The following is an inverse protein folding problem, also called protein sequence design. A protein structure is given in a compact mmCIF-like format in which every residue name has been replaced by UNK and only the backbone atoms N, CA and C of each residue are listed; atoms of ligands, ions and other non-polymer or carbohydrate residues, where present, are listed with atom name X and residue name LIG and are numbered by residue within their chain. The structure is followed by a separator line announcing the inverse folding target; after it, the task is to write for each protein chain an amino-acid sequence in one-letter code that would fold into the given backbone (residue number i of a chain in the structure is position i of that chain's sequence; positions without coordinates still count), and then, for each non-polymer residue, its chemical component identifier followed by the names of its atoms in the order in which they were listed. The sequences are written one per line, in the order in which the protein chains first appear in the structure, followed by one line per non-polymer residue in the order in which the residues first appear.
data_IF_171171410029
#
_entry.id   IF_171171410029
#
_cell.length_a   1.000
_cell.length_b   1.000
_cell.length_c   1.000
_cell.angle_alpha   90.00
_cell.angle_beta   90.00
_cell.angle_gamma   90.00
#
_symmetry.space_group_name_H-M   'P 1'
#
loop_
_entity.id
_entity.type
_entity.pdbx_description
1 polymer ?
#
# COMPACT_ATOMS: atom_id res chain seq x y z
N UNK A 1 -4.52 -4.08 -52.01
CA UNK A 1 -5.31 -4.11 -50.69
C UNK A 1 -5.56 -4.87 -49.69
N UNK A 2 -6.33 -6.12 -50.91
CA UNK A 2 -6.57 -7.56 -49.56
C UNK A 2 -5.36 -8.29 -49.49
N UNK A 3 -4.31 -8.33 -50.37
CA UNK A 3 -2.81 -8.87 -49.99
C UNK A 3 -2.19 -8.61 -48.70
N UNK A 4 -2.41 -6.88 -48.17
CA UNK A 4 -1.64 -6.57 -47.24
C UNK A 4 -2.57 -6.48 -45.76
N UNK A 5 -3.59 -7.20 -45.99
CA UNK A 5 -4.34 -7.19 -44.88
C UNK A 5 -3.90 -8.90 -44.30
N UNK A 6 -3.94 -10.04 -45.55
CA UNK A 6 -3.59 -10.88 -44.94
C UNK A 6 -2.36 -11.40 -44.82
N UNK A 7 -1.04 -10.74 -45.06
CA UNK A 7 0.14 -10.39 -44.93
C UNK A 7 0.42 -9.70 -42.85
N UNK A 8 -0.32 -9.08 -42.72
CA UNK A 8 -0.55 -8.52 -41.68
C UNK A 8 -1.28 -8.77 -40.34
N UNK A 9 -2.14 -10.18 -40.54
CA UNK A 9 -3.16 -10.70 -39.93
C UNK A 9 -1.99 -12.43 -40.10
N UNK A 10 -1.04 -12.86 -40.83
CA UNK A 10 -0.19 -13.59 -40.40
C UNK A 10 0.62 -13.29 -39.60
N UNK A 11 1.51 -11.97 -39.82
CA UNK A 11 2.65 -11.27 -38.91
C UNK A 11 1.91 -11.59 -37.29
N UNK A 12 0.80 -11.11 -37.41
CA UNK A 12 0.14 -10.93 -35.69
C UNK A 12 0.01 -12.12 -35.15
N UNK A 13 -0.59 -13.21 -35.88
CA UNK A 13 -0.68 -15.00 -35.61
C UNK A 13 0.75 -15.43 -35.01
N UNK A 14 1.50 -15.17 -36.25
CA UNK A 14 3.07 -15.87 -35.94
C UNK A 14 3.95 -15.78 -34.83
N UNK A 15 4.33 -14.23 -35.07
CA UNK A 15 4.79 -13.43 -33.99
C UNK A 15 4.07 -13.44 -32.31
N UNK A 16 3.05 -13.24 -32.22
CA UNK A 16 2.21 -13.86 -30.56
C UNK A 16 2.29 -15.26 -30.56
N UNK A 17 2.18 -16.35 -31.52
CA UNK A 17 2.70 -17.58 -30.93
C UNK A 17 3.97 -17.83 -30.57
N UNK A 18 4.99 -17.15 -31.55
CA UNK A 18 6.44 -17.53 -31.20
C UNK A 18 6.76 -16.76 -29.94
N UNK A 19 6.17 -15.26 -29.69
CA UNK A 19 6.19 -14.96 -28.29
C UNK A 19 5.98 -15.59 -27.01
N UNK A 20 4.76 -16.33 -27.55
CA UNK A 20 3.92 -17.22 -26.54
C UNK A 20 4.90 -18.49 -26.11
N UNK A 21 5.29 -18.87 -26.90
CA UNK A 21 6.30 -20.16 -27.24
C UNK A 21 7.84 -19.96 -26.65
N UNK A 22 8.48 -18.85 -26.74
CA UNK A 22 9.34 -18.19 -26.16
C UNK A 22 9.45 -17.65 -24.84
N UNK A 23 7.89 -17.02 -23.97
CA UNK A 23 7.83 -17.08 -23.11
C UNK A 23 7.90 -18.29 -22.31
N UNK A 24 6.84 -19.27 -22.40
CA UNK A 24 6.87 -20.90 -22.07
C UNK A 24 8.20 -21.04 -22.00
N UNK A 25 8.68 -21.28 -22.91
CA UNK A 25 10.49 -21.93 -22.76
C UNK A 25 11.60 -21.25 -21.40
N UNK A 26 11.45 -19.75 -21.84
CA UNK A 26 12.06 -19.19 -20.64
C UNK A 26 11.62 -19.62 -19.75
N UNK A 27 10.15 -19.57 -18.88
CA UNK A 27 9.35 -20.14 -17.69
C UNK A 27 10.20 -21.48 -17.63
N UNK A 28 10.28 -22.15 -18.24
CA UNK A 28 10.68 -23.36 -17.87
C UNK A 28 11.80 -23.26 -17.75
N UNK A 29 12.74 -22.85 -18.65
CA UNK A 29 14.32 -23.03 -18.77
C UNK A 29 14.43 -22.19 -17.02
N UNK A 30 14.03 -20.96 -17.05
CA UNK A 30 14.04 -20.05 -15.77
C UNK A 30 13.88 -20.80 -14.24
N UNK A 31 12.62 -21.97 -14.57
CA UNK A 31 12.06 -22.93 -13.76
C UNK A 31 12.96 -23.74 -13.06
N UNK A 32 13.59 -24.28 -14.36
CA UNK A 32 14.84 -25.91 -14.04
C UNK A 32 15.84 -24.99 -13.77
N UNK A 33 16.56 -23.80 -14.26
CA UNK A 33 17.70 -23.49 -13.85
C UNK A 33 17.49 -22.94 -12.21
N UNK A 34 16.62 -22.43 -11.94
CA UNK A 34 16.47 -22.50 -10.25
C UNK A 34 16.04 -23.52 -9.83
N UNK A 35 15.90 -25.07 -10.07
CA UNK A 35 15.14 -26.06 -9.10
C UNK A 35 16.65 -26.55 -9.18
N UNK A 36 17.54 -26.47 -10.09
CA UNK A 36 18.65 -27.55 -9.90
C UNK A 36 19.68 -26.29 -8.85
N UNK A 37 19.21 -25.30 -8.98
CA UNK A 37 20.26 -23.97 -8.07
C UNK A 37 19.98 -24.21 -6.53
N UNK A 38 18.37 -25.20 -6.35
CA UNK A 38 17.98 -25.39 -4.84
C UNK A 38 18.54 -26.76 -4.95
N UNK A 39 18.61 -27.67 -5.83
CA UNK A 39 18.35 -29.18 -5.41
C UNK A 39 20.34 -29.01 -4.74
N UNK A 40 20.97 -28.67 -5.60
CA UNK A 40 22.85 -28.30 -5.11
C UNK A 40 22.87 -27.35 -4.05
N UNK A 41 21.98 -26.61 -3.18
CA UNK A 41 22.34 -25.82 -1.73
C UNK A 41 21.66 -27.16 -0.53
N UNK A 42 20.32 -27.88 -1.27
CA UNK A 42 19.77 -28.75 -0.03
C UNK A 42 20.09 -29.36 -0.15
N UNK A 43 21.15 -30.66 -0.88
CA UNK A 43 22.10 -31.71 -0.38
C UNK A 43 23.29 -31.45 0.47
N UNK A 44 23.84 -30.41 0.57
CA UNK A 44 24.74 -29.72 1.63
C UNK A 44 23.99 -29.53 2.97
N UNK A 45 23.20 -29.04 3.27
CA UNK A 45 22.50 -28.70 4.37
C UNK A 45 21.31 -29.67 4.94
N UNK A 46 21.82 -30.71 4.26
CA UNK A 46 20.71 -32.14 5.28
C UNK A 46 21.54 -32.89 6.39
N UNK A 47 22.86 -32.04 6.64
CA UNK A 47 23.31 -33.42 7.62
C UNK A 47 24.18 -32.91 9.08
N UNK A 48 23.72 -31.45 9.29
CA UNK A 48 24.48 -30.42 10.46
C UNK A 48 23.31 -30.13 11.47
N UNK A 49 22.37 -29.46 10.64
CA UNK A 49 21.27 -28.51 11.34
C UNK A 49 20.00 -28.82 12.69
N UNK A 50 19.94 -29.90 12.55
CA UNK A 50 18.80 -30.06 13.33
C UNK A 50 18.71 -30.85 14.67
N UNK A 51 19.94 -29.84 15.43
CA UNK A 51 20.26 -30.11 16.79
C UNK A 51 20.60 -28.32 17.39
N UNK A 52 20.85 -27.44 16.97
CA UNK A 52 21.55 -26.17 17.57
C UNK A 52 20.71 -24.85 17.22
N UNK A 53 19.74 -24.62 16.29
CA UNK A 53 19.03 -23.73 16.72
C UNK A 53 17.80 -23.46 17.86
N UNK A 54 18.29 -23.87 18.62
CA UNK A 54 17.38 -23.85 19.92
C UNK A 54 17.67 -22.28 20.49
N UNK A 55 16.84 -21.02 20.47
CA UNK A 55 16.98 -20.07 20.85
C UNK A 55 18.28 -19.23 20.49
N UNK A 56 18.34 -18.43 19.36
CA UNK A 56 18.88 -17.21 19.05
C UNK A 56 18.86 -16.38 20.69
N UNK A 57 20.52 -16.37 21.58
CA UNK A 57 20.29 -16.16 22.96
C UNK A 57 20.17 -14.31 22.97
N UNK A 58 19.04 -13.93 23.54
CA UNK A 58 17.94 -12.84 23.99
C UNK A 58 19.18 -12.20 24.49
N UNK A 59 20.51 -12.13 25.38
CA UNK A 59 21.32 -11.34 25.60
C UNK A 59 22.49 -10.63 25.17
N UNK A 60 22.58 -11.40 23.63
CA UNK A 60 23.31 -10.81 22.78
C UNK A 60 22.79 -9.52 21.59
N UNK A 61 21.50 -9.47 21.50
CA UNK A 61 20.51 -8.71 20.78
C UNK A 61 20.62 -7.72 21.70
N UNK A 62 20.35 -7.10 22.55
CA UNK A 62 20.23 -6.09 23.72
C UNK A 62 21.16 -4.74 23.50
N UNK A 63 22.23 -5.47 23.13
CA UNK A 63 23.47 -4.03 23.38
C UNK A 63 23.31 -4.01 21.74
N UNK A 64 23.12 -4.07 20.68
CA UNK A 64 23.23 -3.21 19.61
C UNK A 64 22.19 -2.44 19.36
N UNK A 65 22.54 -0.65 19.23
CA UNK A 65 21.81 0.31 19.00
C UNK A 65 20.55 -0.40 17.79
N UNK A 66 19.58 -0.42 17.48
CA UNK A 66 18.66 -0.83 16.48
C UNK A 66 18.83 0.23 15.75
N UNK A 67 19.47 0.22 14.83
CA UNK A 67 19.78 0.70 13.72
C UNK A 67 19.16 0.04 12.11
N UNK A 68 17.99 1.27 11.88
CA UNK A 68 17.33 0.82 11.10
C UNK A 68 17.70 1.53 9.88
N UNK A 69 17.13 0.80 8.61
CA UNK A 69 17.89 1.79 6.99
C UNK A 69 16.97 3.58 7.42
N UNK A 70 16.02 3.59 8.11
CA UNK A 70 15.86 5.15 7.99
C UNK A 70 16.18 6.13 8.82
N UNK A 71 17.61 5.50 9.61
CA UNK A 71 18.59 6.14 10.65
C UNK A 71 19.70 6.72 9.98
N UNK A 72 19.96 5.48 8.42
CA UNK A 72 21.42 5.44 7.48
C UNK A 72 20.75 6.17 6.30
N UNK A 73 20.13 6.01 5.82
CA UNK A 73 19.38 6.99 4.73
C UNK A 73 18.90 8.35 4.78
N UNK A 74 19.15 8.83 3.85
CA UNK A 74 18.08 10.39 4.08
C UNK A 74 17.19 10.45 3.60
N UNK A 75 16.29 9.35 3.11
CA UNK A 75 14.82 9.02 3.16
C UNK A 75 14.64 8.12 2.14
N UNK A 76 13.42 7.55 1.99
CA UNK A 76 13.01 6.11 1.61
C UNK A 76 13.27 5.69 0.34
N UNK A 77 13.36 7.05 -0.47
CA UNK A 77 13.96 6.97 -2.12
C UNK A 77 15.25 6.72 -1.99
N UNK A 78 16.41 7.26 -1.52
CA UNK A 78 17.78 6.66 -1.17
C UNK A 78 18.17 5.49 -1.00
N UNK A 79 17.14 4.52 -0.41
CA UNK A 79 17.43 3.49 0.17
C UNK A 79 16.64 2.29 -0.75
N UNK A 80 15.51 3.13 -1.16
CA UNK A 80 14.86 2.14 -2.65
C UNK A 80 16.05 2.36 -3.94
N UNK A 81 16.79 3.52 -3.94
CA UNK A 81 17.71 3.22 -4.88
C UNK A 81 18.93 2.14 -4.67
N UNK A 82 19.13 2.17 -3.73
CA UNK A 82 20.53 1.53 -3.24
C UNK A 82 19.70 -0.01 -3.01
N UNK A 83 18.32 -0.56 -2.71
CA UNK A 83 18.12 -2.18 -3.08
C UNK A 83 17.81 -2.24 -4.39
N UNK A 84 17.38 -1.56 -5.17
CA UNK A 84 17.22 -1.38 -6.62
C UNK A 84 18.58 -1.77 -7.37
N UNK A 85 19.55 -0.78 -6.71
CA UNK A 85 21.28 -1.04 -7.28
C UNK A 85 21.82 -2.32 -6.83
N UNK A 86 21.62 -2.84 -5.94
CA UNK A 86 22.16 -4.14 -5.05
C UNK A 86 21.02 -5.30 -5.72
N UNK A 87 20.17 -5.07 -6.88
CA UNK A 87 19.29 -6.07 -7.41
C UNK A 87 19.98 -6.73 -8.28
N UNK A 88 19.78 -7.63 -8.85
CA UNK A 88 20.11 -8.50 -9.71
C UNK A 88 19.77 -8.49 -10.92
N UNK A 89 18.59 -7.89 -10.75
CA UNK A 89 17.42 -7.35 -12.31
C UNK A 89 18.30 -5.71 -13.11
N UNK A 90 18.87 -5.22 -11.86
CA UNK A 90 19.78 -4.14 -12.63
C UNK A 90 21.00 -4.04 -12.98
N UNK A 91 21.76 -5.02 -12.36
CA UNK A 91 22.88 -5.71 -12.99
C UNK A 91 22.46 -6.22 -13.98
N UNK A 92 21.68 -7.07 -14.86
CA UNK A 92 21.40 -7.98 -15.82
C UNK A 92 20.76 -6.36 -17.09
N UNK A 93 20.45 -5.40 -16.17
CA UNK A 93 20.05 -3.98 -17.17
C UNK A 93 20.94 -3.18 -17.83
N UNK A 94 21.70 -3.38 -16.75
CA UNK A 94 23.26 -2.39 -17.04
C UNK A 94 24.41 -3.07 -17.96
N UNK A 95 24.19 -4.54 -17.84
CA UNK A 95 24.74 -5.55 -18.73
C UNK A 95 24.33 -5.04 -19.94
N UNK A 96 22.96 -5.23 -20.18
CA UNK A 96 22.36 -4.86 -21.69
C UNK A 96 22.40 -3.88 -22.09
N UNK A 97 22.76 -2.93 -21.73
CA UNK A 97 23.48 -1.79 -22.72
C UNK A 97 25.01 -1.75 -23.48
N UNK A 98 25.26 -2.76 -23.06
CA UNK A 98 26.99 -3.56 -23.90
C UNK A 98 26.80 -3.96 -25.59
N UNK A 99 25.93 -4.47 -25.34
CA UNK A 99 25.57 -5.37 -26.76
C UNK A 99 24.47 -4.17 -27.82
N UNK A 100 23.27 -3.45 -27.30
CA UNK A 100 23.12 -2.57 -27.58
C UNK A 100 23.57 -0.54 -27.77
N UNK A 101 24.89 -0.60 -26.90
CA UNK A 101 26.07 0.38 -27.57
C UNK A 101 27.38 -0.26 -28.79
N UNK A 102 27.05 -1.29 -29.02
CA UNK A 102 27.88 -2.15 -29.80
C UNK A 102 27.23 -2.31 -31.50
N UNK A 103 25.77 -2.62 -30.96
CA UNK A 103 24.74 -2.13 -32.57
C UNK A 103 24.38 -1.30 -32.96
N UNK A 104 24.54 0.29 -31.80
CA UNK A 104 24.74 1.47 -32.53
C UNK A 104 26.14 1.92 -33.20
N UNK A 105 26.97 1.33 -33.27
CA UNK A 105 28.22 1.36 -34.16
C UNK A 105 28.36 0.44 -34.99
N UNK A 106 27.59 -0.64 -35.18
CA UNK A 106 27.31 -1.60 -36.17
C UNK A 106 26.32 -1.70 -37.47
N UNK A 107 25.55 -0.97 -36.72
CA UNK A 107 24.37 -0.73 -37.79
C UNK A 107 24.11 0.55 -38.62
N UNK A 108 23.72 -0.36 -40.27
CA UNK A 108 23.89 1.47 -40.99
C UNK A 108 22.28 1.74 -40.80
N UNK A 109 21.33 0.74 -40.40
CA UNK A 109 19.82 1.43 -39.91
C UNK A 109 20.15 1.81 -38.79
N UNK A 110 19.46 3.37 -38.30
CA UNK A 110 19.47 3.51 -36.85
C UNK A 110 18.09 3.32 -36.47
N UNK A 111 17.22 2.95 -37.17
CA UNK A 111 16.17 2.85 -36.40
C UNK A 111 15.95 1.33 -35.63
N UNK A 112 16.46 0.42 -35.62
CA UNK A 112 16.31 -0.90 -34.74
C UNK A 112 17.30 -0.53 -33.43
N UNK A 113 18.63 -0.13 -33.40
CA UNK A 113 19.21 0.49 -32.13
C UNK A 113 18.27 1.28 -31.30
N UNK A 114 17.51 2.84 -32.17
CA UNK A 114 16.55 3.34 -31.54
C UNK A 114 15.56 3.01 -30.74
N UNK A 115 14.82 1.95 -31.49
CA UNK A 115 13.92 1.10 -30.59
C UNK A 115 14.38 0.22 -29.66
N UNK A 116 15.45 -0.37 -29.82
CA UNK A 116 16.23 -1.13 -28.55
C UNK A 116 16.84 -0.44 -26.95
N UNK A 117 16.91 1.08 -27.50
CA UNK A 117 17.30 1.81 -26.40
C UNK A 117 16.10 2.48 -26.24
N UNK A 118 15.03 2.45 -26.33
CA UNK A 118 13.83 3.25 -25.84
C UNK A 118 13.20 1.79 -24.81
N UNK A 119 13.19 0.47 -25.56
CA UNK A 119 12.70 -0.84 -24.58
C UNK A 119 13.61 -0.65 -23.33
N UNK A 120 15.54 -0.96 -23.47
CA UNK A 120 15.88 -0.56 -22.36
C UNK A 120 15.88 0.59 -21.30
N UNK A 121 15.43 1.73 -21.74
CA UNK A 121 14.89 3.02 -20.64
C UNK A 121 13.19 2.66 -20.13
N UNK A 122 12.75 1.80 -20.96
CA UNK A 122 11.09 1.55 -20.38
C UNK A 122 10.76 -0.11 -19.18
N UNK A 123 12.57 -0.77 -19.95
CA UNK A 123 12.72 -1.59 -18.87
C UNK A 123 12.66 -0.92 -17.16
N UNK A 124 13.65 0.12 -17.42
CA UNK A 124 14.42 0.85 -15.96
C UNK A 124 12.60 1.33 -15.57
N UNK A 125 11.29 1.81 -15.71
CA UNK A 125 10.18 1.66 -15.06
C UNK A 125 9.59 0.57 -14.75
N UNK A 126 10.12 -0.82 -15.21
CA UNK A 126 9.65 -2.07 -14.57
C UNK A 126 10.50 -2.29 -13.11
N UNK A 127 11.71 -2.28 -12.96
CA UNK A 127 12.56 -2.37 -12.26
C UNK A 127 11.67 -2.35 -10.63
N UNK A 128 11.00 -1.22 -10.25
CA UNK A 128 10.51 -1.02 -9.09
C UNK A 128 9.47 -1.75 -8.88
N UNK A 129 8.38 -2.57 -10.30
CA UNK A 129 7.52 -3.82 -9.79
C UNK A 129 8.16 -4.73 -9.36
N UNK A 130 9.08 -5.00 -10.53
CA UNK A 130 9.92 -6.20 -9.66
C UNK A 130 10.75 -6.61 -8.87
N UNK A 131 11.13 -5.51 -8.22
CA UNK A 131 11.20 -5.71 -6.36
C UNK A 131 10.69 -5.81 -5.90
N UNK A 132 9.73 -5.10 -5.86
CA UNK A 132 8.29 -5.17 -5.37
C UNK A 132 7.23 -7.06 -4.76
N UNK A 133 7.84 -7.53 -6.31
CA UNK A 133 7.28 -8.73 -6.35
C UNK A 133 8.40 -9.68 -5.63
N UNK A 134 9.40 -9.48 -6.01
CA UNK A 134 10.78 -9.97 -4.93
C UNK A 134 10.58 -9.88 -3.49
N UNK A 135 9.94 -8.50 -3.19
CA UNK A 135 9.81 -8.40 -1.25
C UNK A 135 8.85 -9.39 -1.35
N UNK A 136 7.90 -9.34 -1.87
CA UNK A 136 5.97 -9.53 -2.04
C UNK A 136 6.48 -11.63 -1.29
N UNK A 137 7.72 -12.07 -2.42
CA UNK A 137 8.44 -13.58 -2.35
C UNK A 137 8.82 -13.57 -1.23
N UNK A 138 9.76 -12.61 -0.87
CA UNK A 138 10.41 -13.18 -0.02
C UNK A 138 9.70 -12.87 1.83
N UNK A 139 8.67 -12.43 2.33
CA UNK A 139 7.25 -12.01 3.08
C UNK A 139 6.40 -13.05 2.89
N UNK A 140 6.73 -13.92 2.41
CA UNK A 140 5.32 -15.18 2.03
C UNK A 140 6.59 -16.06 2.62
N UNK A 141 7.85 -16.20 2.65
CA UNK A 141 8.74 -17.09 3.68
C UNK A 141 8.86 -16.96 4.63
N UNK A 142 8.36 -15.61 5.60
CA UNK A 142 8.59 -15.56 7.37
C UNK A 142 7.59 -15.43 7.97
N UNK A 143 6.22 -15.70 7.47
CA UNK A 143 5.03 -15.86 8.60
C UNK A 143 4.73 -16.29 9.85
N UNK A 144 6.15 -18.04 9.73
CA UNK A 144 6.64 -18.16 10.99
C UNK A 144 7.29 -17.02 12.41
N UNK A 145 8.89 -16.73 10.97
CA UNK A 145 9.65 -16.07 12.11
C UNK A 145 8.41 -14.48 12.38
N UNK A 146 7.37 -13.94 11.36
CA UNK A 146 7.33 -13.07 12.03
C UNK A 146 6.22 -12.79 12.99
N UNK A 147 5.78 -13.70 12.82
CA UNK A 147 4.67 -14.29 14.38
C UNK A 147 4.94 -14.63 15.23
N UNK A 148 6.34 -15.18 15.44
CA UNK A 148 6.99 -14.91 16.84
C UNK A 148 7.54 -14.31 17.31
N UNK A 149 8.38 -13.26 16.25
CA UNK A 149 8.65 -11.70 16.86
C UNK A 149 7.01 -10.79 17.50
N UNK A 150 6.24 -10.71 17.09
CA UNK A 150 5.12 -10.37 17.29
C UNK A 150 4.46 -10.90 18.85
N UNK A 151 4.21 -12.39 19.02
CA UNK A 151 4.38 -12.84 20.14
C UNK A 151 5.55 -12.08 21.43
N UNK A 152 6.52 -12.25 21.00
CA UNK A 152 7.51 -11.93 21.91
C UNK A 152 7.61 -10.30 22.26
N UNK A 153 7.08 -9.85 21.38
CA UNK A 153 7.13 -8.11 21.41
C UNK A 153 6.07 -7.59 21.95
N UNK A 154 4.95 -8.40 21.34
CA UNK A 154 3.17 -7.91 21.69
C UNK A 154 3.11 -5.99 20.96
N UNK A 155 3.44 -6.18 19.51
CA UNK A 155 3.08 -4.53 19.17
C UNK A 155 1.72 -4.50 19.10
N UNK A 156 1.38 -3.29 19.67
CA UNK A 156 0.13 -3.00 18.95
C UNK A 156 -0.13 -2.41 17.61
N UNK A 157 -0.74 -0.41 17.61
CA UNK A 157 -1.10 0.02 16.61
C UNK A 157 -0.12 0.92 16.31
N UNK A 158 0.77 1.53 17.38
CA UNK A 158 1.63 2.28 17.54
C UNK A 158 2.99 1.93 16.67
N UNK A 159 3.53 3.23 15.67
CA UNK A 159 4.55 2.47 14.89
C UNK A 159 6.07 2.54 15.59
N UNK A 160 6.25 3.15 16.64
CA UNK A 160 7.45 2.86 17.54
C UNK A 160 7.36 1.68 17.90
N UNK A 161 6.37 0.64 18.75
CA UNK A 161 6.80 -0.70 19.08
C UNK A 161 7.01 -1.68 17.66
N UNK A 162 6.99 -1.24 16.64
CA UNK A 162 7.42 -1.91 15.28
C UNK A 162 8.61 -2.08 14.97
N UNK A 163 9.86 -0.60 15.76
CA UNK A 163 10.99 -0.63 15.37
C UNK A 163 12.00 -1.93 15.72
N UNK A 164 12.45 -2.43 17.06
CA UNK A 164 12.46 -3.68 17.26
C UNK A 164 12.42 -5.03 16.40
N UNK A 165 10.76 -5.37 16.37
CA UNK A 165 10.60 -6.48 15.50
C UNK A 165 11.21 -5.82 13.57
N UNK A 166 11.14 -4.58 12.86
CA UNK A 166 11.75 -4.42 12.12
C UNK A 166 13.24 -4.69 11.78
N UNK A 167 13.87 -4.55 13.01
CA UNK A 167 15.22 -4.42 13.05
C UNK A 167 15.66 -6.35 12.91
N UNK A 168 14.87 -6.89 13.87
CA UNK A 168 15.00 -7.95 14.29
C UNK A 168 14.96 -9.30 13.06
N UNK A 169 13.80 -8.87 12.41
CA UNK A 169 13.78 -9.41 10.94
C UNK A 169 14.41 -8.97 9.91
N UNK A 170 15.03 -7.96 9.40
CA UNK A 170 16.01 -7.33 8.52
C UNK A 170 17.44 -8.54 8.82
N UNK A 171 17.74 -8.68 10.38
CA UNK A 171 18.63 -9.42 10.55
C UNK A 171 18.79 -10.67 10.77
N UNK A 172 17.47 -11.12 10.85
CA UNK A 172 17.07 -12.82 10.39
C UNK A 172 16.72 -12.84 9.07
N UNK A 173 16.38 -11.71 7.83
CA UNK A 173 16.36 -12.02 6.25
C UNK A 173 17.94 -12.29 5.65
N UNK A 174 18.77 -11.64 6.40
CA UNK A 174 19.82 -10.96 5.88
C UNK A 174 20.86 -12.47 6.65
N UNK A 175 20.61 -12.82 7.25
CA UNK A 175 21.37 -14.41 7.66
C UNK A 175 20.73 -15.62 7.23
N UNK A 176 19.65 -15.79 7.45
CA UNK A 176 18.66 -16.65 6.72
C UNK A 176 19.38 -16.69 4.62
N UNK A 177 19.80 -15.32 4.15
CA UNK A 177 20.01 -15.32 2.64
C UNK A 177 18.34 -15.20 1.95
N UNK A 178 17.89 -14.91 2.73
CA UNK A 178 16.21 -14.69 2.37
C UNK A 178 16.16 -13.37 1.24
N UNK A 179 16.73 -12.36 1.95
CA UNK A 179 17.41 -11.13 1.34
C UNK A 179 18.63 -10.75 1.22
N UNK A 180 19.18 -10.25 0.07
CA UNK A 180 20.74 -9.68 0.01
C UNK A 180 21.22 -8.64 0.93
N UNK A 181 20.62 -8.14 1.38
CA UNK A 181 20.80 -6.78 2.56
C UNK A 181 20.30 -6.78 3.50
N UNK A 182 20.79 -6.46 4.82
CA UNK A 182 20.13 -5.85 5.93
C UNK A 182 19.09 -5.25 6.14
N UNK A 183 19.06 -4.80 5.43
CA UNK A 183 17.61 -3.09 4.91
C UNK A 183 16.96 -3.55 4.01
N UNK A 184 15.94 -4.76 4.56
CA UNK A 184 14.69 -5.07 3.71
C UNK A 184 13.56 -4.40 4.31
N UNK A 185 13.32 -4.10 5.37
CA UNK A 185 11.92 -2.97 5.88
C UNK A 185 13.27 -1.73 5.92
N UNK A 186 12.45 -0.50 5.53
CA UNK A 186 13.03 0.66 6.08
C UNK A 186 12.91 1.43 7.06
N UNK A 187 11.36 1.00 7.45
CA UNK A 187 11.37 1.45 9.03
C UNK A 187 10.59 1.38 9.35
N UNK A 188 10.01 1.15 10.78
CA UNK A 188 8.69 0.86 11.63
C UNK A 188 7.04 0.55 10.74
N UNK A 189 7.06 1.51 10.12
CA UNK A 189 6.09 1.66 9.27
C UNK A 189 6.01 0.79 8.05
N UNK A 190 6.91 -0.16 7.49
CA UNK A 190 7.19 -0.41 6.35
C UNK A 190 7.01 -1.97 7.07
N UNK A 191 7.41 -2.04 7.81
CA UNK A 191 7.10 -3.56 8.80
C UNK A 191 5.30 -4.22 9.17
N UNK A 192 4.86 -2.71 10.29
CA UNK A 192 3.59 -2.68 10.46
C UNK A 192 2.51 -3.61 8.79
N UNK A 193 2.75 -2.27 8.25
CA UNK A 193 2.24 -2.68 6.97
C UNK A 193 2.35 -4.27 6.10
N UNK A 194 3.48 -4.81 5.76
CA UNK A 194 3.83 -5.70 5.68
C UNK A 194 3.43 -6.64 6.01
N UNK A 195 3.70 -7.16 8.14
CA UNK A 195 2.31 -8.08 8.65
C UNK A 195 0.91 -7.81 7.94
N UNK A 196 0.29 -6.64 7.86
CA UNK A 196 -0.73 -6.00 7.54
C UNK A 196 -1.28 -6.89 6.34
N UNK A 197 -0.70 -6.97 5.20
CA UNK A 197 -0.81 -7.22 4.22
C UNK A 197 -0.73 -8.68 4.09
N UNK A 198 0.23 -9.10 4.41
CA UNK A 198 0.78 -10.52 4.36
C UNK A 198 0.09 -11.61 5.75
N UNK A 199 -0.50 -10.97 6.83
CA UNK A 199 -0.74 -12.48 7.77
C UNK A 199 -2.18 -11.31 8.17
N UNK A 200 -2.24 -10.33 8.58
CA UNK A 200 -3.47 -10.04 9.18
C UNK A 200 -4.82 -10.05 7.89
N UNK A 201 -4.61 -9.34 6.90
CA UNK A 201 -5.72 -9.46 6.02
C UNK A 201 -5.91 -10.72 5.46
N UNK A 202 -5.27 -11.43 5.04
CA UNK A 202 -5.68 -12.78 4.80
C UNK A 202 -6.03 -13.70 5.65
N UNK A 203 -5.67 -13.35 7.24
CA UNK A 203 -6.66 -14.38 8.35
C UNK A 203 -7.76 -13.66 8.59
N UNK A 204 -8.07 -12.52 8.50
CA UNK A 204 -9.25 -11.95 8.82
C UNK A 204 -10.29 -11.95 8.07
N UNK A 205 -9.94 -11.70 6.94
CA UNK A 205 -10.92 -11.58 5.31
C UNK A 205 -11.56 -13.46 5.08
N UNK A 206 -10.85 -14.13 5.74
CA UNK A 206 -11.77 -15.76 6.08
C UNK A 206 -12.68 -16.32 5.20
N UNK A 207 -13.08 -15.70 4.14
CA UNK A 207 -13.81 -16.16 2.72
C UNK A 207 -12.98 -17.05 1.68
N UNK A 208 -13.40 -18.39 1.62
CA UNK A 208 -13.74 -19.09 0.78
C UNK A 208 -12.13 -19.21 0.02
N UNK A 209 -10.65 -19.01 0.42
CA UNK A 209 -9.91 -19.08 -0.68
C UNK A 209 -9.07 -19.99 0.42
N UNK A 210 -9.26 -21.21 0.95
CA UNK A 210 -8.35 -22.34 1.32
C UNK A 210 -7.05 -22.49 0.91
N UNK A 211 -6.67 -22.36 -0.20
CA UNK A 211 -5.57 -22.16 -1.33
C UNK A 211 -4.47 -21.37 -0.39
N UNK A 212 -4.65 -20.01 0.46
CA UNK A 212 -4.00 -19.14 0.73
C UNK A 212 -3.67 -19.74 2.22
N UNK A 213 -4.80 -20.40 2.92
CA UNK A 213 -4.65 -20.73 4.47
C UNK A 213 -3.64 -21.98 4.01
N UNK A 214 -3.60 -22.62 3.02
CA UNK A 214 -3.31 -23.84 2.72
C UNK A 214 -1.39 -23.74 2.83
N UNK A 215 -1.22 -22.45 2.16
CA UNK A 215 -0.27 -21.59 1.81
C UNK A 215 1.08 -21.61 2.96
N UNK A 216 0.20 -21.25 4.53
CA UNK A 216 0.80 -20.71 5.56
C UNK A 216 1.15 -22.07 6.75
N UNK A 217 0.73 -23.41 6.15
CA UNK A 217 1.14 -24.84 6.64
C UNK A 217 1.20 -24.79 8.23
N UNK A 218 2.51 -25.14 8.20
CA UNK A 218 2.96 -25.13 9.84
C UNK A 218 2.68 -24.22 10.35
N UNK A 219 2.50 -22.77 9.82
CA UNK A 219 2.80 -22.04 10.76
C UNK A 219 1.65 -21.09 11.10
N UNK A 220 0.30 -21.79 10.94
CA UNK A 220 -1.09 -21.70 11.16
C UNK A 220 -0.75 -21.16 12.88
N UNK A 221 -0.51 -22.26 13.52
CA UNK A 221 -0.36 -22.14 14.98
C UNK A 221 -0.22 -20.76 15.58
N UNK A 222 1.41 -20.76 15.53
CA UNK A 222 1.96 -19.33 15.50
C UNK A 222 0.98 -17.99 14.88
N UNK A 223 0.70 -17.98 13.66
CA UNK A 223 -0.23 -17.42 13.40
C UNK A 223 -1.50 -16.49 14.45
N UNK A 224 -2.33 -17.70 14.33
CA UNK A 224 -3.45 -17.52 15.43
C UNK A 224 -3.24 -16.77 16.90
N UNK A 225 -1.89 -17.63 17.14
CA UNK A 225 -1.73 -16.81 18.92
C UNK A 225 -1.04 -15.26 18.50
N UNK A 226 0.17 -15.34 17.29
CA UNK A 226 0.67 -13.92 16.97
C UNK A 226 -0.80 -12.54 16.92
N UNK A 227 -1.83 -13.08 16.27
CA UNK A 227 -3.01 -12.76 16.35
C UNK A 227 -3.86 -11.79 17.25
N UNK A 228 -3.64 -13.48 18.23
CA UNK A 228 -4.39 -13.09 19.65
C UNK A 228 -3.95 -11.90 20.28
N UNK A 229 -2.60 -12.32 20.01
CA UNK A 229 -1.86 -11.16 20.72
C UNK A 229 -1.95 -10.10 20.41
N UNK A 230 -1.80 -9.67 19.26
CA UNK A 230 -2.15 -8.03 18.64
C UNK A 230 -3.61 -7.77 19.13
N UNK A 231 -4.59 -8.13 18.58
CA UNK A 231 -5.60 -7.65 18.84
C UNK A 231 -5.98 -7.37 20.42
N UNK A 232 -5.44 -8.64 21.19
CA UNK A 232 -5.44 -8.00 22.59
C UNK A 232 -4.63 -6.40 23.06
N UNK A 233 -3.59 -6.10 22.52
CA UNK A 233 -2.92 -4.73 22.54
C UNK A 233 -3.74 -3.83 21.94
N UNK A 234 -4.06 -3.88 20.56
CA UNK A 234 -5.14 -3.24 19.77
C UNK A 234 -5.96 -2.79 20.88
N UNK A 235 -6.48 -3.59 21.38
CA UNK A 235 -8.29 -3.69 22.45
C UNK A 235 -7.57 -2.74 23.71
N UNK A 236 -6.67 -2.86 24.59
CA UNK A 236 -6.01 -2.34 25.28
C UNK A 236 -5.92 -0.87 24.75
N UNK A 237 -5.05 -0.50 23.85
CA UNK A 237 -5.18 0.81 22.91
C UNK A 237 -6.30 1.56 22.44
N UNK A 238 -7.19 0.83 22.31
CA UNK A 238 -8.42 1.54 22.00
C UNK A 238 -9.20 1.82 23.53
N UNK A 239 -9.53 0.97 24.25
CA UNK A 239 -9.83 1.27 25.85
C UNK A 239 -9.42 2.88 26.41
N UNK A 240 -8.13 2.74 26.12
CA UNK A 240 -7.36 3.40 26.71
C UNK A 240 -7.23 4.68 26.19
N UNK A 241 -7.60 4.90 24.92
CA UNK A 241 -7.91 5.79 23.99
C UNK A 241 -9.02 6.55 24.28
N UNK A 242 -10.51 5.44 24.24
CA UNK A 242 -11.71 5.67 24.47
C UNK A 242 -11.98 6.51 26.17
N UNK A 243 -11.00 5.85 26.98
CA UNK A 243 -10.97 6.42 28.20
C UNK A 243 -9.92 8.22 28.13
N UNK A 244 -9.00 8.51 27.72
CA UNK A 244 -8.01 8.92 28.25
C UNK A 244 -8.32 10.43 26.74
N UNK A 245 -8.11 10.48 25.69
CA UNK A 245 -8.19 10.81 24.76
C UNK A 245 -9.59 11.18 24.09
N UNK A 246 -10.45 10.58 24.62
CA UNK A 246 -11.96 10.84 23.56
C UNK A 246 -12.56 12.59 23.90
N UNK A 247 -12.15 13.08 24.70
CA UNK A 247 -12.65 14.55 25.40
C UNK A 247 -11.77 15.48 25.74
N UNK A 248 -11.37 16.04 25.06
CA UNK A 248 -10.93 17.57 24.96
C UNK A 248 -12.52 18.34 24.57
N UNK A 249 -12.53 18.79 25.71
CA UNK A 249 -13.86 19.73 25.42
C UNK A 249 -13.67 20.56 24.83
N UNK A 250 -13.69 20.94 23.03
CA UNK A 250 -13.80 21.82 22.36
C UNK A 250 -15.09 22.57 22.17
N UNK A 251 -15.52 23.80 22.72
CA UNK A 251 -16.21 25.22 22.35
C UNK A 251 -16.30 25.12 20.83
N UNK A 252 -17.59 23.75 20.95
CA UNK A 252 -18.52 23.90 19.60
C UNK A 252 -18.72 24.88 19.23
N UNK A 253 -19.39 26.07 19.51
CA UNK A 253 -20.13 27.05 19.47
C UNK A 253 -19.59 28.01 18.41
N UNK A 254 -18.20 28.05 18.61
CA UNK A 254 -17.72 29.22 17.48
C UNK A 254 -17.29 28.01 16.09
N UNK A 255 -17.60 27.12 15.78
CA UNK A 255 -16.76 26.89 14.65
C UNK A 255 -17.68 26.04 14.18
N UNK A 256 -18.16 26.98 12.49
CA UNK A 256 -18.84 27.34 11.36
C UNK A 256 -18.55 25.46 10.69
N UNK A 257 -19.97 24.88 10.12
CA UNK A 257 -19.26 24.37 9.46
C UNK A 257 -19.16 24.89 7.73
N UNK A 258 -18.01 24.29 6.47
CA UNK A 258 -18.34 24.98 5.19
C UNK A 258 -19.21 24.90 4.85
N UNK A 259 -20.56 24.18 4.87
CA UNK A 259 -21.74 24.22 4.36
C UNK A 259 -22.28 25.92 5.30
N UNK A 260 -21.82 26.48 5.98
CA UNK A 260 -22.76 27.77 6.09
C UNK A 260 -21.58 29.01 5.57
N UNK A 261 -20.45 28.81 5.34
CA UNK A 261 -19.28 29.69 4.55
C UNK A 261 -20.10 29.68 3.42
N UNK A 262 -19.92 28.76 2.47
CA UNK A 262 -19.68 28.29 1.18
C UNK A 262 -21.28 28.36 0.65
N UNK A 263 -21.73 29.11 -0.86
CA UNK A 263 -22.82 28.99 -1.28
C UNK A 263 -23.10 27.57 -1.75
N UNK A 264 -22.22 26.77 -1.87
CA UNK A 264 -22.59 25.40 -2.80
C UNK A 264 -21.02 24.12 -2.25
N UNK A 265 -21.45 23.01 -2.27
CA UNK A 265 -20.07 21.80 -2.21
C UNK A 265 -19.71 22.12 -3.41
N UNK A 266 -19.94 22.19 -4.47
CA UNK A 266 -19.54 22.52 -5.59
C UNK A 266 -18.01 23.42 -5.50
N UNK A 267 -18.29 24.44 -5.07
CA UNK A 267 -17.42 25.80 -5.24
C UNK A 267 -16.29 25.39 -3.74
N UNK A 268 -16.56 24.66 -2.51
CA UNK A 268 -15.96 24.33 -2.08
C UNK A 268 -14.92 23.17 -2.26
N UNK A 269 -15.60 22.19 -3.27
CA UNK A 269 -14.40 20.89 -3.76
C UNK A 269 -13.28 21.59 -4.75
N UNK A 270 -13.69 22.32 -5.61
CA UNK A 270 -13.42 23.35 -6.42
C UNK A 270 -11.99 24.37 -5.98
N UNK A 271 -12.33 25.10 -4.76
CA UNK A 271 -11.30 25.73 -4.02
C UNK A 271 -10.41 24.79 -3.65
N UNK A 272 -10.82 23.95 -2.92
CA UNK A 272 -9.72 22.83 -2.62
C UNK A 272 -8.74 22.09 -3.49
N UNK A 273 -9.37 21.32 -4.74
CA UNK A 273 -9.20 21.33 -5.91
C UNK A 273 -8.10 21.23 -6.50
N UNK A 274 -8.29 23.00 -6.91
CA UNK A 274 -7.12 24.26 -7.32
C UNK A 274 -5.96 24.18 -6.45
N UNK A 275 -6.40 24.41 -4.93
CA UNK A 275 -4.89 24.66 -4.26
C UNK A 275 -4.19 23.22 -4.00
N UNK A 276 -4.14 21.93 -4.29
CA UNK A 276 -3.61 21.00 -4.21
C UNK A 276 -2.87 20.16 -5.50
N UNK A 277 -4.01 20.35 -6.67
CA UNK A 277 -3.60 19.44 -7.72
C UNK A 277 -3.64 20.43 -9.01
N UNK A 278 -3.26 21.82 -9.29
CA UNK A 278 -3.67 22.68 -10.00
C UNK A 278 -2.77 22.61 -11.32
N UNK A 279 -1.23 22.59 -10.41
CA UNK A 279 -0.16 22.07 -11.45
C UNK A 279 -0.44 20.95 -12.34
N UNK A 280 -0.39 19.66 -11.99
CA UNK A 280 -0.93 18.43 -12.59
C UNK A 280 -2.11 18.80 -13.08
N UNK A 281 -2.97 19.03 -13.06
CA UNK A 281 -4.34 19.70 -14.00
C UNK A 281 -3.81 20.19 -15.30
N UNK A 282 -2.82 21.84 -14.98
CA UNK A 282 -2.58 22.25 -16.30
C UNK A 282 -1.80 21.87 -16.93
N UNK A 283 -0.60 20.73 -16.30
CA UNK A 283 0.16 20.15 -17.57
C UNK A 283 -0.73 19.08 -18.04
N UNK A 284 -1.26 18.63 -17.41
CA UNK A 284 -2.38 17.60 -18.58
C UNK A 284 -3.75 17.89 -19.71
N UNK A 285 -4.24 19.40 -19.24
CA UNK A 285 -5.20 20.48 -19.93
C UNK A 285 -4.07 20.59 -21.13
N UNK A 286 -2.66 21.14 -21.12
CA UNK A 286 -2.12 21.02 -21.95
C UNK A 286 -1.02 20.08 -22.46
N UNK A 287 -0.99 18.95 -21.89
CA UNK A 287 -0.64 17.50 -23.21
C UNK A 287 -2.18 17.23 -23.75
N UNK A 288 -3.24 17.37 -23.13
CA UNK A 288 -4.61 17.13 -23.76
C UNK A 288 -5.07 18.06 -25.17
N UNK A 289 -4.64 19.47 -24.89
CA UNK A 289 -4.81 19.96 -26.20
C UNK A 289 -3.82 19.75 -27.13
N UNK A 290 -2.38 19.42 -26.85
CA UNK A 290 -1.36 19.34 -27.64
C UNK A 290 -1.82 18.02 -28.34
N UNK A 291 -1.95 16.86 -27.85
CA UNK A 291 -2.21 15.59 -28.15
C UNK A 291 -3.52 15.54 -28.83
N UNK A 292 -4.86 16.23 -28.67
CA UNK A 292 -5.73 16.04 -29.29
C UNK A 292 -5.88 17.71 -30.55
N UNK A 293 -4.79 18.06 -30.93
CA UNK A 293 -4.88 19.35 -32.01
C UNK A 293 -5.53 18.86 -33.13
N UNK A 294 -5.92 17.63 -33.35
CA UNK A 294 -6.59 17.36 -34.53
C UNK A 294 -7.82 16.91 -34.16
N UNK A 295 -8.95 16.63 -32.91
CA UNK A 295 -9.73 16.25 -32.46
C UNK A 295 -10.65 17.61 -32.78
N UNK A 296 -12.54 17.22 -32.88
CA UNK A 296 -13.23 17.78 -32.59
C UNK A 296 -13.16 18.81 -31.51
N UNK A 297 -13.70 19.80 -31.32
CA UNK A 297 -13.83 20.86 -29.99
C UNK A 297 -14.89 20.33 -28.83
N UNK A 298 -15.84 19.49 -29.32
CA UNK A 298 -16.59 18.48 -28.63
C UNK A 298 -15.86 17.61 -27.83
N UNK A 299 -14.71 16.44 -28.21
CA UNK A 299 -14.13 15.65 -27.61
C UNK A 299 -13.06 15.89 -26.93
N UNK A 300 -12.45 17.37 -27.18
CA UNK A 300 -11.47 18.02 -26.39
C UNK A 300 -12.49 18.36 -24.77
N UNK A 301 -13.70 18.95 -25.07
CA UNK A 301 -14.63 19.31 -23.40
C UNK A 301 -14.60 18.46 -22.95
N UNK A 302 -15.18 17.04 -23.71
CA UNK A 302 -16.01 15.71 -23.03
C UNK A 302 -14.55 14.96 -22.13
N UNK A 303 -12.96 14.85 -22.94
CA UNK A 303 -12.37 14.51 -22.27
C UNK A 303 -11.55 15.07 -20.98
N UNK A 304 -11.76 16.49 -21.30
CA UNK A 304 -11.11 17.44 -20.12
C UNK A 304 -12.05 17.39 -18.82
N UNK A 305 -13.39 17.05 -19.21
CA UNK A 305 -14.61 16.99 -18.04
C UNK A 305 -14.32 15.76 -17.44
N UNK A 306 -14.19 14.29 -17.99
CA UNK A 306 -13.80 13.13 -18.02
C UNK A 306 -12.32 12.91 -16.80
N UNK A 307 -11.34 13.95 -17.34
CA UNK A 307 -10.53 14.22 -16.51
C UNK A 307 -10.57 15.03 -15.65
N UNK A 308 -11.02 15.81 -15.47
CA UNK A 308 -11.65 16.73 -13.96
C UNK A 308 -12.22 16.10 -13.19
N UNK A 309 -13.55 14.64 -13.53
CA UNK A 309 -14.54 14.03 -12.90
C UNK A 309 -13.29 12.86 -11.93
N UNK A 310 -12.38 12.21 -12.84
CA UNK A 310 -11.55 11.56 -12.60
C UNK A 310 -10.05 11.69 -11.10
N UNK A 311 -10.15 13.04 -11.41
CA UNK A 311 -9.34 14.04 -10.48
C UNK A 311 -10.49 14.51 -9.09
N UNK A 312 -11.42 14.75 -9.03
CA UNK A 312 -12.46 14.69 -7.90
C UNK A 312 -12.80 13.57 -7.18
N UNK A 313 -12.67 12.22 -7.90
CA UNK A 313 -13.23 11.21 -7.46
C UNK A 313 -11.52 10.53 -6.66
N UNK A 314 -10.38 10.88 -7.33
CA UNK A 314 -8.82 10.62 -6.43
C UNK A 314 -9.05 11.18 -5.96
N UNK A 315 -9.27 12.75 -5.61
CA UNK A 315 -9.35 13.31 -4.26
C UNK A 315 -10.29 12.97 -3.73
N UNK A 316 -11.50 12.50 -3.49
CA UNK A 316 -12.39 11.87 -2.86
C UNK A 316 -11.40 11.06 -1.61
N UNK A 317 -10.61 9.69 -2.56
CA UNK A 317 -9.75 8.73 -2.43
C UNK A 317 -8.96 9.20 -1.60
N UNK A 318 -8.22 10.47 -1.17
CA UNK A 318 -6.85 11.07 -0.82
C UNK A 318 -7.49 11.31 0.40
N UNK A 319 -8.68 12.00 0.88
CA UNK A 319 -9.00 12.55 1.74
C UNK A 319 -9.35 11.07 2.73
N UNK A 320 -9.46 9.85 2.95
CA UNK A 320 -9.67 8.62 3.15
C UNK A 320 -8.13 8.34 4.13
N UNK A 321 -6.98 8.53 2.52
CA UNK A 321 -5.45 7.85 2.67
C UNK A 321 -4.98 8.43 4.05
N UNK A 322 -5.33 9.74 4.23
CA UNK A 322 -4.46 11.04 5.07
C UNK A 322 -4.67 10.72 5.81
N UNK A 323 -5.72 9.83 6.35
CA UNK A 323 -5.71 9.91 8.16
C UNK A 323 -4.63 8.38 8.66
N UNK A 324 -4.18 8.49 9.40
CA UNK A 324 -3.40 7.77 10.28
C UNK A 324 -4.41 6.84 11.14
N UNK A 325 -3.73 5.75 11.56
CA UNK A 325 -4.47 4.98 12.77
C UNK A 325 -5.08 5.47 13.94
N UNK A 326 -4.59 6.25 14.36
CA UNK A 326 -4.88 7.46 15.78
C UNK A 326 -5.85 8.25 15.37
N UNK A 327 -5.89 8.60 14.06
CA UNK A 327 -7.62 9.48 14.00
C UNK A 327 -8.75 8.56 12.98
N UNK A 328 -8.41 7.64 12.76
CA UNK A 328 -9.04 6.49 12.84
C UNK A 328 -10.07 6.12 14.13
N UNK A 329 -8.96 6.28 14.59
CA UNK A 329 -9.60 5.70 15.68
C UNK A 329 -10.54 6.79 16.42
N UNK A 330 -10.22 7.80 16.34
CA UNK A 330 -10.62 8.98 16.78
C UNK A 330 -12.20 9.18 16.45
N UNK A 331 -11.84 9.24 15.24
CA UNK A 331 -12.97 8.94 14.21
C UNK A 331 -14.47 8.26 14.74
N UNK A 332 -13.80 7.11 14.79
CA UNK A 332 -15.32 6.26 15.20
C UNK A 332 -15.41 6.74 16.88
N UNK A 333 -14.25 6.58 17.85
CA UNK A 333 -14.92 6.66 19.06
C UNK A 333 -15.67 8.51 19.24
N UNK A 334 -15.29 8.74 17.91
CA UNK A 334 -16.47 10.18 18.39
C UNK A 334 -17.62 10.08 17.65
N UNK A 335 -17.99 9.10 16.87
CA UNK A 335 -19.28 8.48 16.29
C UNK A 335 -19.57 8.06 17.40
N UNK A 336 -19.10 7.17 18.27
CA UNK A 336 -19.67 6.32 19.18
C UNK A 336 -20.39 7.03 20.34
N UNK A 337 -19.45 8.10 20.83
CA UNK A 337 -19.87 9.06 22.02
C UNK A 337 -20.73 9.97 21.74
N UNK A 338 -20.80 9.90 20.41
CA UNK A 338 -21.77 11.40 20.05
C UNK A 338 -23.57 11.04 20.17
N UNK A 339 -24.36 12.21 21.02
CA UNK A 339 -25.44 11.35 21.61
C UNK A 339 -26.61 12.39 21.03
N UNK A 340 -26.04 13.22 20.09
CA UNK A 340 -27.17 13.83 19.34
C UNK A 340 -27.77 12.55 17.98
N UNK A 341 -29.03 12.75 17.26
CA UNK A 341 -29.24 11.86 16.45
C UNK A 341 -29.30 12.62 15.25
N UNK A 342 -29.29 11.89 14.35
CA UNK A 342 -29.68 12.10 12.39
C UNK A 342 -28.66 13.45 12.35
N UNK A 343 -29.19 14.24 11.03
CA UNK A 343 -28.10 15.18 10.19
C UNK A 343 -27.99 15.97 11.71
N UNK A 344 -28.19 16.37 12.59
CA UNK A 344 -27.60 17.04 13.54
C UNK A 344 -26.21 16.59 14.62
N UNK A 345 -26.42 15.62 15.01
CA UNK A 345 -25.67 14.29 15.37
C UNK A 345 -24.32 14.44 14.45
N UNK A 346 -24.75 14.13 13.20
CA UNK A 346 -23.25 13.97 11.96
C UNK A 346 -22.95 15.35 11.73
N UNK A 347 -23.38 16.57 11.93
CA UNK A 347 -22.99 18.10 12.24
C UNK A 347 -21.75 18.41 13.31
N UNK A 348 -22.33 17.84 14.29
CA UNK A 348 -22.02 17.50 15.36
C UNK A 348 -20.28 16.97 15.34
N UNK A 349 -20.19 15.54 14.83
CA UNK A 349 -19.31 14.30 14.63
C UNK A 349 -18.07 15.54 13.79
N UNK A 350 -18.96 15.82 12.15
CA UNK A 350 -17.84 16.97 11.33
C UNK A 350 -17.22 18.27 12.13
N UNK A 351 -17.74 18.82 12.88
CA UNK A 351 -17.07 20.17 13.34
C UNK A 351 -16.46 19.32 14.18
N UNK A 352 -16.49 18.48 15.23
CA UNK A 352 -15.11 18.28 15.94
C UNK A 352 -14.54 17.26 15.22
N UNK A 353 -14.36 17.01 14.84
CA UNK A 353 -13.24 16.03 13.25
C UNK A 353 -12.26 17.17 12.61
N UNK A 354 -12.88 18.16 11.88
CA UNK A 354 -12.82 19.22 11.17
C UNK A 354 -11.43 19.90 11.99
N UNK A 355 -11.91 20.27 13.36
CA UNK A 355 -11.13 21.42 14.65
C UNK A 355 -9.89 20.36 14.69
N UNK A 356 -10.11 19.04 15.43
CA UNK A 356 -8.85 17.67 15.47
C UNK A 356 -8.46 18.04 14.57
N UNK A 357 -8.67 17.30 13.18
CA UNK A 357 -7.71 17.07 12.15
C UNK A 357 -6.86 18.46 11.70
N UNK A 358 -7.65 19.48 12.15
CA UNK A 358 -6.62 21.21 11.66
C UNK A 358 -5.54 21.07 12.77
N UNK A 359 -5.85 20.51 14.09
CA UNK A 359 -5.61 20.91 15.45
C UNK A 359 -3.98 20.04 15.06
N UNK A 360 -4.24 19.00 15.01
CA UNK A 360 -3.26 17.57 14.46
C UNK A 360 -2.42 17.98 12.87
N UNK A 361 -2.44 18.91 12.59
CA UNK A 361 -2.01 19.42 11.48
C UNK A 361 -2.06 18.38 10.47
N UNK A 362 -3.00 17.12 10.53
CA UNK A 362 -3.41 16.56 9.10
C UNK A 362 -3.77 17.00 8.14
N UNK A 363 -4.86 18.02 8.64
CA UNK A 363 -5.34 18.69 7.58
C UNK A 363 -5.04 20.04 7.64
N UNK A 364 -4.70 20.88 6.86
CA UNK A 364 -4.53 22.19 6.74
C UNK A 364 -5.40 23.55 6.76
N UNK A 365 -6.38 22.94 7.42
CA UNK A 365 -7.94 24.07 7.49
C UNK A 365 -8.76 23.14 8.38
N UNK A 366 -9.65 24.12 8.60
CA UNK A 366 -10.81 23.13 9.70
C UNK A 366 -11.93 23.27 8.51
N UNK A 367 -12.09 22.86 7.33
CA UNK A 367 -12.69 22.14 6.57
C UNK A 367 -12.44 20.93 6.07
N UNK A 368 -12.20 19.82 7.12
CA UNK A 368 -11.66 18.62 6.28
C UNK A 368 -13.24 17.66 5.74
N UNK A 369 -14.11 17.82 6.31
CA UNK A 369 -15.80 17.99 5.98
C UNK A 369 -16.80 18.95 5.66
N UNK A 370 -17.64 18.76 4.95
CA UNK A 370 -18.19 20.08 4.16
C UNK A 370 -19.68 20.23 5.13
N UNK A 371 -20.00 19.22 5.59
CA UNK A 371 -21.78 18.93 6.45
C UNK A 371 -21.37 17.71 6.98
N UNK A 372 -22.58 17.30 7.66
CA UNK A 372 -22.42 16.06 8.64
C UNK A 372 -23.20 14.99 7.49
N UNK A 373 -23.78 15.26 6.67
CA UNK A 373 -23.91 14.16 5.45
C UNK A 373 -22.99 14.03 4.36
N UNK A 374 -21.83 14.60 4.19
CA UNK A 374 -20.43 14.50 3.66
C UNK A 374 -19.52 13.55 4.73
N UNK A 375 -20.06 13.67 5.92
CA UNK A 375 -19.14 13.25 7.06
C UNK A 375 -19.68 11.87 7.10
N UNK A 376 -21.46 11.46 7.21
CA UNK A 376 -21.48 9.97 6.96
C UNK A 376 -21.43 9.23 5.95
N UNK A 377 -21.74 10.25 4.79
CA UNK A 377 -21.29 9.31 3.50
C UNK A 377 -19.34 8.75 3.61
N UNK A 378 -18.58 9.47 3.78
CA UNK A 378 -17.46 9.17 4.34
C UNK A 378 -17.09 8.33 5.39
N UNK A 379 -17.83 8.41 6.16
CA UNK A 379 -17.87 7.07 6.92
C UNK A 379 -18.66 5.56 6.63
N UNK A 380 -19.69 6.10 5.65
CA UNK A 380 -19.95 4.74 4.89
C UNK A 380 -18.94 4.07 3.64
N UNK A 381 -18.77 5.07 3.13
CA UNK A 381 -17.97 4.46 1.84
C UNK A 381 -16.45 3.88 2.58
N UNK A 382 -15.81 4.94 3.85
CA UNK A 382 -14.18 4.72 4.29
C UNK A 382 -13.77 3.90 4.95
N UNK A 383 -15.12 2.93 5.76
CA UNK A 383 -15.39 1.99 6.71
C UNK A 383 -16.43 0.79 6.76
N UNK A 384 -17.39 1.45 6.51
CA UNK A 384 -18.13 0.54 6.19
C UNK A 384 -18.77 -0.57 5.09
N UNK A 385 -18.08 0.54 4.02
CA UNK A 385 -17.93 -0.15 2.82
C UNK A 385 -16.75 -0.99 2.64
N UNK A 386 -15.75 -1.45 3.84
CA UNK A 386 -14.56 -2.03 3.69
C UNK A 386 -15.00 -2.89 4.72
N UNK A 387 -15.73 -3.11 5.59
CA UNK A 387 -16.38 -4.03 5.69
C UNK A 387 -17.21 -5.24 5.04
N UNK A 388 -17.38 -5.16 3.76
CA UNK A 388 -18.39 -5.86 3.16
C UNK A 388 -17.61 -6.10 1.60
N UNK A 389 -15.91 -4.93 1.12
CA UNK A 389 -15.44 -5.21 0.01
C UNK A 389 -14.97 -6.56 -0.02
N UNK A 390 -14.99 -7.42 -1.04
CA UNK A 390 -14.12 -8.55 -1.54
C UNK A 390 -12.95 -7.89 -2.18
N UNK A 391 -13.08 -6.76 -2.57
CA UNK A 391 -12.37 -6.12 -3.68
C UNK A 391 -11.27 -4.96 -3.33
N UNK A 392 -9.97 -5.28 -3.11
CA UNK A 392 -8.58 -3.88 -2.61
C UNK A 392 -8.76 -3.37 -3.67
N UNK A 393 -9.33 -2.07 -4.16
CA UNK A 393 -9.22 -1.13 -5.09
C UNK A 393 -8.53 -0.16 -4.40
N UNK A 394 -7.61 0.17 -4.35
CA UNK A 394 -6.30 1.18 -4.29
C UNK A 394 -5.39 0.49 -3.21
N UNK A 395 -4.44 0.71 -3.41
CA UNK A 395 -3.50 0.93 -2.37
C UNK A 395 -3.30 1.06 -1.15
N UNK A 396 -4.52 0.68 -0.26
CA UNK A 396 -4.72 0.99 1.41
C UNK A 396 -4.85 -0.56 2.15
N UNK A 397 -4.06 -0.80 3.03
CA UNK A 397 -4.50 -1.53 3.78
C UNK A 397 -5.98 -1.69 4.46
N UNK A 398 -6.64 -2.52 4.72
CA UNK A 398 -8.40 -2.43 4.63
C UNK A 398 -8.28 -2.02 6.71
N UNK A 399 -7.39 -1.63 7.20
CA UNK A 399 -7.77 -1.30 8.08
C UNK A 399 -8.41 -1.81 9.35
N UNK A 400 -8.22 -3.40 9.20
CA UNK A 400 -9.16 -4.77 9.67
C UNK A 400 -9.29 -4.40 11.20
N UNK A 401 -7.79 -4.16 11.97
CA UNK A 401 -8.02 -3.94 13.40
C UNK A 401 -9.11 -3.49 13.49
N UNK A 402 -9.68 -2.19 13.19
CA UNK A 402 -10.40 -1.56 13.16
C UNK A 402 -12.35 -2.33 13.44
N UNK A 403 -12.22 -3.28 12.37
CA UNK A 403 -13.37 -3.69 12.29
C UNK A 403 -14.70 -4.02 13.43
N UNK A 404 -13.73 -4.62 14.91
CA UNK A 404 -15.09 -4.33 16.23
C UNK A 404 -15.13 -3.27 15.81
N UNK A 405 -14.20 -2.32 16.06
CA UNK A 405 -15.26 -0.29 16.68
C UNK A 405 -15.92 0.02 15.38
N UNK A 406 -15.81 -0.37 14.48
CA UNK A 406 -16.13 0.45 12.95
C UNK A 406 -18.00 -0.65 13.24
N UNK A 407 -18.09 -1.88 13.34
CA UNK A 407 -19.40 -2.51 14.13
C UNK A 407 -19.58 -1.25 15.12
N UNK A 408 -19.21 -1.11 15.98
CA UNK A 408 -19.80 -0.67 17.29
C UNK A 408 -20.44 0.86 17.11
N UNK A 409 -19.52 1.40 16.20
CA UNK A 409 -19.84 2.40 15.83
C UNK A 409 -21.05 2.47 14.66
N UNK A 410 -21.51 1.38 13.80
CA UNK A 410 -21.98 1.10 12.93
C UNK A 410 -23.54 1.24 14.03
N UNK A 411 -23.54 0.29 14.98
CA UNK A 411 -24.76 -0.04 15.78
C UNK A 411 -25.18 1.10 15.93
N UNK A 412 -24.30 1.52 16.94
CA UNK A 412 -24.90 3.57 17.74
C UNK A 412 -25.66 4.05 16.42
N UNK A 413 -25.26 4.01 15.31
CA UNK A 413 -25.71 4.47 13.96
C UNK A 413 -27.25 4.05 13.61
N UNK A 414 -27.66 2.39 13.94
CA UNK A 414 -28.80 1.70 13.43
C UNK A 414 -29.49 1.91 14.29
N UNK A 415 -28.97 1.16 15.98
CA UNK A 415 -29.73 1.31 16.77
C UNK A 415 -31.25 2.07 17.09
N UNK A 416 -30.91 3.24 16.33
CA UNK A 416 -31.50 4.49 16.10
C UNK A 416 -32.83 4.73 15.08
N UNK A 417 -32.75 3.65 14.40
CA UNK A 417 -33.41 3.16 12.77
C UNK A 417 -34.93 2.54 13.21
N UNK A 418 -35.20 2.22 14.31
CA UNK A 418 -36.06 0.86 15.04
C UNK A 418 -36.24 1.32 15.95
N UNK A 419 -36.95 2.60 16.59
CA UNK A 419 -37.35 3.33 17.79
C UNK A 419 -37.91 4.20 17.06
#
# INVERSE_FOLDING_TARGET
MRAFGVFLSWQKKTVFELYKATTRRLRLQVTGLLNDHLNINMEDTKVEDEKNVGLLSSGYLESQKIVLPKDIFRNGFTWSCYETFKSLAFRIWLLSWLPVTTWWKMSSNWIYPFLATNLLILCLCFLPLIEMLCRKRALSKLPTQFSKEIIANSPGTDVENWESIAANLNLYMYENKLWKTKYFFYGAWDCQEAFRIAILEPFSLKKDDDSKLKSFKDSVPYIEEALKVYFTEVDKQWKLFDTEKAWEPINLDETQLPKESYQSKLTWVLKRFFSHLFLPLILQCLYTIFITRHSCLLIRISHLGFVLLMYIYFFQNIRGASMKMEHKMQYLSTITNEQETGADGWNQVARRMNMYLFRQKVWKNEEFFFDGIDCQRFFERNFVGLLSSKRVTYSGSLSVELWPYIREAQSSCTDESSA
#
